data_IF_697514439117
#
_entry.id   IF_697514439117
#
_cell.length_a   1.000
_cell.length_b   1.000
_cell.length_c   1.000
_cell.angle_alpha   90.00
_cell.angle_beta   90.00
_cell.angle_gamma   90.00
#
_symmetry.space_group_name_H-M   'P 1'
#
loop_
_entity.id
_entity.type
_entity.pdbx_description
1 polymer ?
#
# COMPACT_ATOMS: atom_id res chain seq x y z
N UNK A 1 21.98 -9.89 4.18
CA UNK A 1 22.95 -9.46 5.33
C UNK A 1 21.85 -8.09 5.16
N UNK A 2 21.80 -7.81 6.48
CA UNK A 2 21.33 -6.25 6.40
C UNK A 2 22.21 -5.02 6.50
N UNK A 3 23.42 -5.33 5.52
CA UNK A 3 24.20 -4.52 5.65
C UNK A 3 24.59 -3.11 4.06
N UNK A 4 23.36 -3.98 2.94
CA UNK A 4 23.27 -3.03 1.98
C UNK A 4 22.04 -2.82 1.42
N UNK A 5 22.59 -1.28 1.40
CA UNK A 5 21.62 -0.16 1.50
C UNK A 5 20.90 -0.10 -0.42
N UNK A 6 19.80 0.65 -0.51
CA UNK A 6 19.34 1.22 -1.62
C UNK A 6 19.56 -0.33 -2.76
N UNK A 7 18.98 -1.27 -2.29
CA UNK A 7 19.05 -2.48 -3.31
C UNK A 7 17.92 -1.92 -4.37
N UNK A 8 18.38 -2.22 -5.38
CA UNK A 8 17.15 -1.93 -6.96
C UNK A 8 17.98 -0.39 -7.44
N UNK A 9 18.45 0.54 -6.10
CA UNK A 9 18.39 1.89 -6.89
C UNK A 9 19.46 2.08 -8.16
N UNK A 10 20.17 1.52 -8.16
CA UNK A 10 21.10 0.97 -9.42
C UNK A 10 21.13 0.64 -10.42
N UNK A 11 20.05 -0.55 -10.58
CA UNK A 11 19.34 -1.08 -11.48
C UNK A 11 18.33 -0.32 -12.10
N UNK A 12 17.45 0.68 -11.11
CA UNK A 12 16.65 1.63 -11.79
C UNK A 12 17.11 2.61 -12.46
N UNK A 13 18.26 2.87 -11.97
CA UNK A 13 19.43 4.57 -12.65
C UNK A 13 19.68 3.87 -14.13
N UNK A 14 20.11 2.33 -14.29
CA UNK A 14 20.78 1.90 -15.48
C UNK A 14 19.41 1.96 -16.68
N UNK A 15 18.00 1.42 -15.97
CA UNK A 15 17.01 0.96 -16.87
C UNK A 15 16.72 2.42 -17.58
N UNK A 16 16.37 3.38 -16.36
CA UNK A 16 16.48 4.86 -16.79
C UNK A 16 17.04 5.74 -17.57
N UNK A 17 18.74 5.72 -17.58
CA UNK A 17 19.29 5.81 -18.61
C UNK A 17 19.63 5.43 -19.94
N UNK A 18 19.02 3.78 -20.19
CA UNK A 18 19.52 3.24 -21.19
C UNK A 18 18.21 3.13 -22.08
N UNK A 19 16.95 2.91 -21.29
CA UNK A 19 15.04 2.39 -21.75
C UNK A 19 14.28 3.62 -21.49
N UNK A 20 14.86 4.96 -20.62
CA UNK A 20 13.93 5.84 -20.53
C UNK A 20 12.97 6.18 -19.45
N UNK A 21 12.03 6.44 -18.60
CA UNK A 21 11.30 6.64 -17.72
C UNK A 21 9.56 6.27 -18.32
N UNK A 22 9.47 6.21 -19.41
CA UNK A 22 8.15 5.57 -19.84
C UNK A 22 7.83 4.68 -20.72
N UNK A 23 7.52 3.47 -19.85
CA UNK A 23 6.81 2.39 -20.39
C UNK A 23 7.90 1.66 -21.44
N UNK A 24 9.20 1.85 -21.22
CA UNK A 24 9.87 1.00 -22.52
C UNK A 24 10.13 -0.18 -22.54
N UNK A 25 10.30 -0.66 -21.16
CA UNK A 25 10.02 -1.77 -20.60
C UNK A 25 8.94 -2.49 -20.41
N UNK A 26 8.39 -3.83 -20.44
CA UNK A 26 7.33 -4.69 -19.78
C UNK A 26 7.25 -4.61 -18.25
N UNK A 27 6.22 -4.41 -17.59
CA UNK A 27 5.85 -4.43 -16.33
C UNK A 27 7.06 -6.02 -15.57
N UNK A 28 7.75 -5.29 -14.50
CA UNK A 28 8.63 -6.66 -13.88
C UNK A 28 9.31 -7.53 -15.24
N UNK A 29 9.60 -6.75 -16.22
CA UNK A 29 10.91 -7.14 -17.25
C UNK A 29 11.81 -7.47 -16.36
N UNK A 30 12.18 -7.05 -15.79
CA UNK A 30 13.82 -7.79 -14.50
C UNK A 30 13.40 -8.16 -13.28
N UNK A 31 13.19 -8.76 -12.70
CA UNK A 31 12.84 -9.59 -11.75
C UNK A 31 14.43 -10.20 -10.72
N UNK A 32 13.95 -9.38 -9.81
CA UNK A 32 15.21 -9.72 -8.23
C UNK A 32 15.15 -10.44 -7.46
N UNK A 33 15.10 -11.65 -7.07
CA UNK A 33 15.42 -12.39 -5.99
C UNK A 33 15.91 -12.32 -4.77
N UNK A 34 15.31 -11.98 -3.76
CA UNK A 34 16.22 -11.59 -2.21
C UNK A 34 16.02 -12.51 -1.37
N UNK A 35 16.64 -13.32 -0.45
CA UNK A 35 16.49 -13.77 0.51
C UNK A 35 16.95 -13.14 1.45
N UNK A 36 16.76 -13.59 2.81
CA UNK A 36 17.01 -12.92 4.51
C UNK A 36 16.47 -10.96 4.71
N UNK A 37 17.33 -10.46 5.13
CA UNK A 37 16.73 -9.17 5.72
C UNK A 37 17.47 -8.24 4.43
N UNK A 38 16.83 -7.15 4.14
CA UNK A 38 17.19 -6.08 3.47
C UNK A 38 17.63 -4.79 4.33
N UNK A 39 18.23 -4.31 3.82
CA UNK A 39 18.86 -2.93 4.49
C UNK A 39 17.57 -1.67 3.87
N UNK A 40 18.11 -0.82 4.23
CA UNK A 40 17.16 0.62 4.51
C UNK A 40 17.48 0.80 2.96
N UNK A 41 16.21 1.29 2.82
CA UNK A 41 15.61 1.80 1.28
C UNK A 41 15.97 1.15 0.21
N UNK A 42 15.11 -0.22 0.40
CA UNK A 42 14.95 -0.63 -0.65
C UNK A 42 14.06 -1.02 -1.61
N UNK A 43 14.50 -0.76 -2.96
CA UNK A 43 13.71 -0.46 -4.09
C UNK A 43 13.08 1.43 -4.23
N UNK A 44 13.95 1.75 -3.68
CA UNK A 44 14.34 3.58 -3.48
C UNK A 44 14.43 3.73 -5.18
N UNK A 45 13.17 4.28 -4.93
CA UNK A 45 13.56 5.12 -7.43
C UNK A 45 12.95 4.19 -8.03
N UNK A 46 12.72 2.61 -7.70
CA UNK A 46 12.67 1.96 -8.46
C UNK A 46 11.71 1.76 -9.12
N UNK A 47 12.61 1.78 -10.79
CA UNK A 47 11.89 2.50 -12.03
C UNK A 47 10.66 1.52 -12.66
N UNK A 48 9.61 1.63 -14.20
CA UNK A 48 9.41 0.78 -14.32
C UNK A 48 9.73 -0.51 -15.14
N UNK A 49 9.65 -1.37 -15.31
CA UNK A 49 10.06 -2.64 -16.08
C UNK A 49 11.06 -3.68 -14.68
N UNK A 50 11.45 -2.93 -13.46
CA UNK A 50 12.02 -3.54 -12.02
C UNK A 50 11.44 -4.40 -11.30
N UNK A 51 11.19 -5.38 -11.01
CA UNK A 51 10.68 -6.17 -9.77
C UNK A 51 11.40 -6.84 -8.79
N UNK A 52 11.28 -5.79 -7.61
CA UNK A 52 12.20 -6.87 -5.94
C UNK A 52 11.41 -8.04 -5.53
N UNK A 53 11.77 -9.08 -4.93
CA UNK A 53 10.76 -10.09 -4.38
C UNK A 53 12.05 -10.55 -3.09
N UNK A 54 11.48 -9.94 -2.08
CA UNK A 54 12.14 -10.44 -0.66
C UNK A 54 11.67 -11.35 -0.25
N UNK A 55 12.41 -12.73 0.12
CA UNK A 55 11.78 -13.72 0.53
C UNK A 55 12.51 -13.60 2.83
N UNK A 56 11.91 -12.88 3.25
CA UNK A 56 12.37 -12.20 4.42
C UNK A 56 11.63 -11.08 4.88
N UNK A 57 12.64 -10.21 5.43
CA UNK A 57 11.83 -8.44 5.87
C UNK A 57 12.70 -7.46 5.38
N UNK A 58 13.00 -6.23 5.19
CA UNK A 58 13.31 -5.01 5.05
C UNK A 58 13.12 -4.03 6.04
N UNK A 59 14.11 -2.94 5.87
CA UNK A 59 14.49 -1.97 6.71
C UNK A 59 13.44 -0.87 6.54
N UNK A 60 13.53 0.07 7.08
CA UNK A 60 12.89 1.38 6.72
C UNK A 60 13.43 2.20 5.53
N UNK A 61 12.09 2.95 5.18
CA UNK A 61 12.00 3.67 3.52
C UNK A 61 12.09 2.52 2.74
N UNK A 62 11.01 1.02 2.65
CA UNK A 62 10.98 0.50 1.75
C UNK A 62 10.16 1.40 0.19
N UNK A 63 10.49 1.06 -1.02
CA UNK A 63 10.19 2.39 -2.27
C UNK A 63 10.25 3.61 -1.98
N UNK A 64 11.09 4.13 -0.65
CA UNK A 64 10.77 5.31 -1.17
C UNK A 64 11.64 6.41 -2.58
N UNK A 65 10.48 7.18 -2.99
CA UNK A 65 10.83 7.49 -4.12
C UNK A 65 10.19 6.56 -5.77
N UNK A 66 9.48 5.58 -5.06
CA UNK A 66 8.96 4.78 -6.58
C UNK A 66 8.38 5.27 -7.35
N UNK A 67 8.98 4.82 -8.52
CA UNK A 67 8.44 5.39 -9.44
C UNK A 67 8.23 4.63 -10.93
N UNK A 68 7.66 3.47 -11.01
CA UNK A 68 6.65 2.45 -11.05
C UNK A 68 7.43 0.82 -11.65
N UNK A 69 7.83 0.58 -10.31
CA UNK A 69 8.52 -0.22 -10.39
C UNK A 69 7.21 -1.41 -9.32
N UNK A 70 8.00 -3.02 -8.92
CA UNK A 70 7.13 -3.32 -7.88
C UNK A 70 7.60 -4.22 -7.17
N UNK A 71 7.29 -4.20 -5.97
CA UNK A 71 8.21 -4.56 -4.77
C UNK A 71 7.32 -5.11 -3.80
N UNK A 72 7.78 -6.48 -3.74
CA UNK A 72 6.97 -7.83 -2.69
C UNK A 72 8.05 -8.32 -1.94
N UNK A 73 7.43 -8.50 -0.52
CA UNK A 73 7.90 -8.77 1.00
C UNK A 73 7.45 -9.21 1.24
N UNK A 74 7.97 -10.76 1.78
CA UNK A 74 7.16 -11.86 2.07
C UNK A 74 7.79 -12.67 3.26
N UNK A 75 7.69 -13.23 4.17
CA UNK A 75 8.48 -14.15 5.46
C UNK A 75 8.72 -14.99 4.43
N UNK A 76 9.97 -15.77 5.01
CA UNK A 76 10.73 -17.01 4.06
C UNK A 76 9.41 -18.44 4.57
N UNK A 77 9.03 -18.91 3.70
CA UNK A 77 8.50 -19.91 3.45
C UNK A 77 8.35 -20.55 5.06
N UNK A 78 9.41 -21.43 5.31
CA UNK A 78 9.95 -21.69 6.60
C UNK A 78 10.11 -21.10 7.97
N UNK A 79 9.41 -19.56 8.25
CA UNK A 79 9.25 -18.93 9.31
C UNK A 79 8.11 -19.87 10.10
N UNK A 80 8.03 -19.93 11.02
CA UNK A 80 7.00 -20.17 12.37
C UNK A 80 6.29 -18.89 12.32
N UNK A 81 6.17 -17.81 12.34
CA UNK A 81 5.91 -16.06 12.53
C UNK A 81 4.32 -16.76 11.83
N UNK A 82 3.12 -15.78 12.68
CA UNK A 82 2.45 -15.75 11.73
C UNK A 82 2.53 -13.69 11.04
N UNK A 83 2.31 -14.07 9.92
CA UNK A 83 2.84 -13.16 8.82
C UNK A 83 2.14 -11.79 9.47
N UNK A 84 0.78 -11.85 9.82
CA UNK A 84 -0.30 -10.88 10.00
C UNK A 84 0.33 -10.03 10.96
N UNK A 85 0.57 -10.60 12.03
CA UNK A 85 1.17 -10.67 13.56
C UNK A 85 2.75 -9.49 13.57
N UNK A 86 3.36 -9.75 12.58
CA UNK A 86 4.45 -9.79 12.92
C UNK A 86 5.39 -8.37 11.29
N UNK A 87 5.60 -7.40 11.76
CA UNK A 87 6.44 -6.31 11.10
C UNK A 87 7.66 -6.46 10.70
N UNK A 88 7.43 -6.45 8.90
CA UNK A 88 8.10 -6.88 8.05
C UNK A 88 8.96 -6.09 7.18
N UNK A 89 8.40 -4.94 7.50
CA UNK A 89 8.90 -3.47 6.53
C UNK A 89 8.49 -2.68 7.21
N UNK A 90 9.75 -1.83 7.84
CA UNK A 90 10.12 -1.05 8.61
C UNK A 90 9.24 0.41 8.80
N UNK A 91 9.78 1.61 8.75
CA UNK A 91 9.38 2.71 9.29
C UNK A 91 8.81 3.82 7.50
N UNK A 92 8.41 4.81 7.21
CA UNK A 92 8.89 5.64 6.24
C UNK A 92 8.60 5.27 4.95
N UNK A 93 7.88 3.62 5.04
CA UNK A 93 7.83 3.28 3.85
C UNK A 93 6.64 3.83 2.88
N UNK A 94 6.81 3.82 1.58
CA UNK A 94 6.42 4.56 0.21
C UNK A 94 7.03 6.40 0.58
N UNK A 95 7.44 6.64 0.89
CA UNK A 95 8.02 7.94 0.87
C UNK A 95 8.32 8.76 -0.20
N UNK A 96 7.44 9.74 -0.28
CA UNK A 96 7.31 10.52 -1.70
C UNK A 96 7.43 9.18 -3.09
N UNK A 97 6.36 8.28 -2.94
CA UNK A 97 6.39 7.54 -3.96
C UNK A 97 5.31 7.67 -5.01
N UNK A 98 6.03 7.74 -6.34
CA UNK A 98 4.74 8.60 -7.24
C UNK A 98 3.95 7.60 -8.09
N UNK A 99 4.60 6.31 -8.30
CA UNK A 99 3.74 5.41 -9.00
C UNK A 99 4.15 3.43 -8.38
N UNK A 100 3.74 3.06 -9.14
CA UNK A 100 4.64 1.40 -9.03
C UNK A 100 3.68 0.92 -7.60
N UNK A 101 3.80 -0.67 -7.38
CA UNK A 101 3.29 -1.39 -6.53
C UNK A 101 3.79 -1.73 -4.98
N UNK A 102 3.85 -1.64 -4.31
CA UNK A 102 4.32 -2.71 -3.15
C UNK A 102 3.15 -3.45 -1.75
N UNK A 103 3.89 -4.46 -2.63
CA UNK A 103 3.26 -5.46 -1.67
C UNK A 103 3.53 -6.46 -0.57
N UNK A 104 3.34 -6.27 0.65
CA UNK A 104 3.88 -6.82 1.70
C UNK A 104 3.12 -7.66 2.85
N UNK A 105 3.66 -9.26 2.80
CA UNK A 105 2.74 -10.18 3.32
C UNK A 105 2.97 -9.95 5.08
N UNK A 106 2.46 -8.61 5.66
CA UNK A 106 3.03 -8.62 7.13
C UNK A 106 3.24 -7.02 7.29
N UNK A 107 3.21 -6.93 8.06
CA UNK A 107 2.92 -5.31 9.01
C UNK A 107 4.39 -4.09 8.71
N UNK A 108 3.70 -3.23 8.23
CA UNK A 108 4.41 -1.94 8.04
C UNK A 108 4.82 -1.15 9.64
N UNK A 109 6.26 -0.97 9.91
CA UNK A 109 6.59 0.12 10.56
C UNK A 109 5.38 1.50 10.92
N UNK A 110 6.13 2.89 11.33
CA UNK A 110 4.87 3.74 11.62
C UNK A 110 5.49 4.76 10.16
N UNK A 111 4.40 5.41 10.27
CA UNK A 111 4.42 6.41 8.79
C UNK A 111 5.16 5.77 7.34
N UNK A 112 3.72 4.79 7.24
CA UNK A 112 3.06 3.88 6.10
C UNK A 112 2.77 4.71 5.38
N UNK A 113 3.11 4.63 3.86
CA UNK A 113 2.60 5.81 2.89
C UNK A 113 2.75 7.00 2.86
N UNK A 114 3.53 7.96 3.65
CA UNK A 114 4.13 8.70 4.03
C UNK A 114 4.00 9.86 2.79
N UNK A 115 3.48 10.95 2.38
CA UNK A 115 3.82 11.26 1.22
C UNK A 115 3.57 10.71 0.13
N UNK A 116 2.72 9.18 0.18
CA UNK A 116 2.79 8.57 -0.87
C UNK A 116 1.75 9.61 -2.46
N UNK A 117 2.29 9.98 -3.64
CA UNK A 117 1.48 10.56 -4.53
C UNK A 117 0.55 9.58 -5.34
N UNK A 118 1.05 8.16 -6.02
CA UNK A 118 0.83 7.41 -7.15
C UNK A 118 0.66 6.28 -6.80
N UNK A 119 1.73 5.48 -5.68
CA UNK A 119 1.89 3.59 -5.67
C UNK A 119 1.07 3.19 -5.03
N UNK A 120 0.47 2.15 -5.47
CA UNK A 120 -0.75 1.59 -5.08
C UNK A 120 -0.09 0.49 -3.94
N UNK A 121 -0.45 -0.23 -2.50
CA UNK A 121 -0.04 -0.68 -1.88
C UNK A 121 -1.02 -1.54 -1.09
N UNK A 122 -0.78 -2.69 -0.77
CA UNK A 122 -1.35 -3.76 0.55
C UNK A 122 -0.50 -4.38 1.41
N UNK A 123 -0.39 -4.38 2.58
CA UNK A 123 0.09 -4.70 3.42
C UNK A 123 -1.28 -5.00 4.78
N UNK A 124 -0.35 -5.77 6.04
CA UNK A 124 -1.60 -6.58 6.79
C UNK A 124 -1.30 -5.70 8.05
N UNK A 125 -0.97 -4.62 8.21
CA UNK A 125 -1.12 -4.01 9.20
C UNK A 125 -0.07 -2.57 9.44
N UNK A 126 -0.09 -1.64 10.24
CA UNK A 126 0.94 -0.79 10.42
C UNK A 126 0.60 -0.14 11.66
N UNK A 127 2.18 0.64 11.58
CA UNK A 127 2.10 1.63 13.27
C UNK A 127 1.34 3.33 12.87
N UNK A 128 1.46 4.23 14.02
CA UNK A 128 1.06 5.17 13.97
C UNK A 128 1.46 6.29 12.58
N UNK A 129 0.72 7.12 12.42
CA UNK A 129 1.24 8.44 11.01
C UNK A 129 0.79 7.15 9.85
N UNK A 130 0.19 6.13 9.83
CA UNK A 130 -0.41 5.89 8.61
C UNK A 130 -0.79 6.75 7.35
N UNK A 131 -0.40 6.93 5.97
CA UNK A 131 -0.62 8.13 5.05
C UNK A 131 -1.12 9.19 5.60
N UNK A 132 -0.18 9.44 6.46
CA UNK A 132 0.50 11.26 6.64
C UNK A 132 0.71 11.71 5.31
N UNK A 133 0.09 12.82 5.28
CA UNK A 133 0.19 13.89 3.80
C UNK A 133 0.15 13.09 2.73
N UNK A 134 -0.75 11.87 2.57
CA UNK A 134 -0.44 11.19 1.51
C UNK A 134 -1.58 12.30 0.47
N UNK A 135 -0.91 12.23 -0.81
CA UNK A 135 -1.41 13.18 -1.83
C UNK A 135 -2.16 12.42 -2.94
N UNK A 136 -2.21 11.20 -3.32
CA UNK A 136 -2.57 10.02 -4.08
C UNK A 136 -1.57 8.75 -4.24
N UNK A 137 -2.28 8.35 -5.17
CA UNK A 137 -2.28 6.18 -5.25
C UNK A 137 -3.12 5.57 -4.02
N UNK A 138 -3.33 4.56 -3.55
CA UNK A 138 -3.55 3.70 -2.97
C UNK A 138 -3.28 2.93 -2.07
N UNK A 139 -3.83 2.61 -0.78
CA UNK A 139 -3.19 2.10 0.53
C UNK A 139 -4.36 1.19 0.89
N UNK A 140 -4.26 -0.06 0.57
CA UNK A 140 -4.83 -1.21 1.15
C UNK A 140 -4.03 -1.85 2.74
N UNK A 141 -4.81 -1.98 3.99
CA UNK A 141 -4.38 -2.34 4.96
C UNK A 141 -5.32 -3.57 5.69
N UNK A 142 -4.97 -4.77 5.37
CA UNK A 142 -5.44 -5.78 6.04
C UNK A 142 -5.48 -6.12 7.49
N UNK A 143 -5.29 -5.03 8.54
CA UNK A 143 -4.95 -5.36 10.01
C UNK A 143 -5.13 -4.14 10.36
N UNK A 144 -4.40 -4.51 11.75
CA UNK A 144 -4.34 -3.39 12.98
C UNK A 144 -3.81 -1.94 12.21
N UNK A 145 -3.94 -0.64 12.46
CA UNK A 145 -3.72 0.70 12.20
C UNK A 145 -2.93 1.24 13.86
N UNK A 146 -1.99 2.00 13.47
CA UNK A 146 -1.84 2.83 15.07
C UNK A 146 -2.51 4.19 14.80
N UNK A 147 -2.29 5.26 15.90
CA UNK A 147 -3.08 6.67 15.96
C UNK A 147 -2.22 7.38 15.00
N UNK A 148 -3.94 8.46 14.99
CA UNK A 148 -3.34 9.83 13.70
C UNK A 148 -3.27 9.21 12.29
N UNK A 149 -3.77 7.73 11.51
CA UNK A 149 -4.34 7.47 10.72
C UNK A 149 -4.70 8.39 9.41
N UNK A 150 -4.22 8.42 8.65
CA UNK A 150 -4.55 9.89 7.21
C UNK A 150 -4.89 11.48 7.64
N UNK A 151 -3.44 11.43 8.52
CA UNK A 151 -3.54 13.25 9.20
C UNK A 151 -2.17 13.69 7.90
N UNK A 152 -2.99 15.05 7.46
CA UNK A 152 -3.22 15.70 6.43
C UNK A 152 -2.92 15.16 5.39
N UNK A 153 -3.96 14.06 4.91
CA UNK A 153 -3.90 13.35 3.45
C UNK A 153 -5.31 14.64 2.97
N UNK A 154 -4.69 14.63 1.55
CA UNK A 154 -5.07 15.56 0.61
C UNK A 154 -5.55 14.44 -0.49
N UNK A 155 -4.94 13.44 -0.70
CA UNK A 155 -5.17 13.00 -1.95
C UNK A 155 -4.83 11.42 -2.05
N UNK A 156 -5.77 10.70 -2.89
CA UNK A 156 -5.85 8.93 -2.87
C UNK A 156 -6.79 8.82 -2.09
N UNK A 157 -6.40 7.04 -1.69
CA UNK A 157 -7.83 6.29 -1.51
C UNK A 157 -7.43 5.28 -0.34
N UNK A 158 -7.42 5.24 0.78
CA UNK A 158 -7.15 4.41 2.32
C UNK A 158 -8.26 3.49 2.42
N UNK A 159 -8.32 1.89 2.41
CA UNK A 159 -8.89 1.00 2.28
C UNK A 159 -8.43 0.36 3.83
N UNK A 160 -9.19 0.38 4.85
CA UNK A 160 -8.96 -0.23 6.34
C UNK A 160 -9.83 -1.81 5.96
N UNK A 161 -9.20 -2.70 6.41
CA UNK A 161 -9.95 -3.74 6.93
C UNK A 161 -10.49 -4.10 8.24
N UNK A 162 -11.81 -3.66 9.03
CA UNK A 162 -12.05 -3.43 10.39
C UNK A 162 -13.00 -4.26 10.84
N UNK A 163 -13.02 -5.43 10.91
CA UNK A 163 -14.10 -6.32 11.23
C UNK A 163 -14.86 -6.33 12.80
N UNK A 164 -13.63 -5.83 13.42
CA UNK A 164 -14.22 -5.44 14.88
C UNK A 164 -14.90 -3.44 15.05
N UNK A 165 -14.53 -2.94 13.76
CA UNK A 165 -15.17 -1.80 13.83
C UNK A 165 -14.23 -0.76 14.95
N UNK A 166 -12.50 -1.44 15.06
CA UNK A 166 -11.49 -0.99 16.57
C UNK A 166 -10.90 0.61 15.40
N UNK A 167 -10.63 0.71 14.79
CA UNK A 167 -10.22 1.07 13.48
C UNK A 167 -10.40 2.93 13.68
N UNK A 168 -11.69 3.07 14.20
CA UNK A 168 -12.54 4.71 14.14
C UNK A 168 -11.91 5.45 14.93
N UNK A 169 -11.51 5.81 16.42
CA UNK A 169 -10.48 6.48 16.99
C UNK A 169 -9.04 6.26 16.73
N UNK A 170 -8.61 6.04 15.07
CA UNK A 170 -7.43 5.69 15.04
C UNK A 170 -7.21 6.55 14.15
N UNK A 171 -8.20 7.07 13.25
CA UNK A 171 -8.19 7.84 12.07
C UNK A 171 -8.80 9.56 12.48
N UNK A 172 -8.11 10.22 11.65
CA UNK A 172 -7.69 11.70 11.93
C UNK A 172 -8.93 12.07 11.10
N UNK A 173 -9.81 12.40 11.23
CA UNK A 173 -11.10 12.85 10.75
C UNK A 173 -11.55 14.35 10.07
N UNK A 174 -10.15 14.96 10.59
CA UNK A 174 -10.40 16.67 10.33
C UNK A 174 -10.58 17.04 8.97
N UNK A 175 -9.95 16.15 8.29
CA UNK A 175 -9.95 16.42 6.44
C UNK A 175 -10.50 15.26 5.94
N UNK A 176 -10.83 13.63 6.64
CA UNK A 176 -11.23 12.93 6.25
C UNK A 176 -12.81 12.73 6.11
N UNK A 177 -12.90 11.67 5.18
CA UNK A 177 -14.48 11.31 4.98
C UNK A 177 -14.59 9.24 5.05
N UNK A 178 -15.17 9.08 5.56
CA UNK A 178 -15.18 7.29 5.75
C UNK A 178 -16.36 6.85 5.55
N UNK A 179 -16.46 6.02 4.87
CA UNK A 179 -17.51 4.93 4.45
C UNK A 179 -17.57 3.77 3.93
N UNK A 180 -18.61 2.81 3.86
CA UNK A 180 -18.11 1.24 3.49
C UNK A 180 -17.86 1.59 2.15
N UNK A 181 -17.20 0.56 1.47
CA UNK A 181 -17.69 0.11 0.44
C UNK A 181 -18.37 -0.62 -0.45
N UNK A 182 -19.42 0.59 -1.15
CA UNK A 182 -20.94 -0.24 -1.86
C UNK A 182 -21.14 0.40 -2.86
N UNK A 183 -19.60 1.00 -3.20
CA UNK A 183 -19.76 1.45 -5.15
C UNK A 183 -19.22 -0.09 -6.06
N UNK A 184 -19.49 -0.74 -6.80
CA UNK A 184 -19.14 -1.63 -7.51
C UNK A 184 -17.44 -1.08 -8.44
N UNK A 185 -17.92 0.23 -8.22
CA UNK A 185 -15.90 0.62 -8.75
C UNK A 185 -14.95 0.40 -8.33
N UNK A 186 -15.29 0.83 -6.83
CA UNK A 186 -14.53 1.01 -5.53
C UNK A 186 -13.94 -0.56 -4.97
N UNK A 187 -15.00 -1.16 -5.06
CA UNK A 187 -15.09 -2.73 -4.40
C UNK A 187 -14.44 -3.42 -5.17
N UNK A 188 -14.23 -3.52 -6.95
CA UNK A 188 -13.45 -4.04 -7.85
C UNK A 188 -12.17 -3.62 -7.92
N UNK A 189 -11.92 -2.30 -7.49
CA UNK A 189 -10.76 -1.83 -7.56
C UNK A 189 -9.76 -2.70 -6.31
N UNK A 190 -10.36 -2.33 -5.50
CA UNK A 190 -9.99 -2.95 -4.35
C UNK A 190 -9.68 -4.69 -3.78
N UNK A 191 -11.05 -5.17 -4.45
CA UNK A 191 -10.24 -6.54 -4.85
C UNK A 191 -9.59 -6.89 -5.49
N UNK A 192 -9.28 -6.24 -6.89
CA UNK A 192 -8.31 -6.60 -7.73
C UNK A 192 -7.05 -6.85 -7.05
N UNK A 193 -6.68 -5.48 -6.14
CA UNK A 193 -5.48 -5.03 -5.06
C UNK A 193 -5.23 -6.09 -4.74
N UNK A 194 -6.37 -6.72 -3.84
CA UNK A 194 -6.03 -7.83 -2.70
C UNK A 194 -5.91 -8.97 -3.70
N UNK A 195 -6.69 -9.24 -4.60
CA UNK A 195 -5.71 -10.83 -5.21
C UNK A 195 -4.77 -10.48 -5.99
N UNK A 196 -3.92 -9.52 -6.52
CA UNK A 196 -2.60 -9.36 -7.19
C UNK A 196 -2.25 -9.63 -5.67
N UNK A 197 -2.15 -8.87 -4.42
CA UNK A 197 -1.58 -9.37 -2.88
C UNK A 197 -1.10 -10.50 -2.87
N UNK A 198 -2.37 -11.28 -2.77
CA UNK A 198 -2.35 -13.02 -2.21
C UNK A 198 -1.56 -13.41 -3.67
N UNK A 199 -1.71 -13.27 -4.60
CA UNK A 199 -0.66 -14.15 -5.73
C UNK A 199 0.56 -13.90 -5.81
N UNK A 200 1.30 -12.45 -5.65
CA UNK A 200 2.56 -11.74 -5.40
C UNK A 200 3.06 -12.48 -4.22
N UNK A 201 2.50 -12.69 -3.12
CA UNK A 201 2.97 -12.65 -1.44
C UNK A 201 2.60 -13.86 -0.98
N UNK A 202 1.94 -14.62 -1.69
CA UNK A 202 0.86 -16.12 -0.96
C UNK A 202 0.24 -15.54 0.31
N UNK A 203 -0.36 -14.35 0.83
CA UNK A 203 -0.93 -14.08 2.04
C UNK A 203 -1.95 -14.78 1.89
N UNK A 204 -2.19 -15.69 3.68
CA UNK A 204 -3.07 -16.56 3.97
C UNK A 204 -4.40 -15.83 4.31
N UNK A 205 -4.52 -14.47 4.80
CA UNK A 205 -5.10 -13.45 5.50
C UNK A 205 -5.89 -12.84 4.19
N UNK A 206 -4.70 -12.44 3.08
CA UNK A 206 -5.83 -12.10 1.87
C UNK A 206 -6.30 -13.04 1.34
N UNK A 207 -5.66 -14.40 1.51
CA UNK A 207 -6.84 -15.31 0.98
C UNK A 207 -8.08 -15.74 1.37
N UNK A 208 -8.07 -15.77 2.32
CA UNK A 208 -8.82 -16.03 3.32
C UNK A 208 -9.83 -14.76 3.00
N UNK A 209 -9.87 -13.65 2.68
CA UNK A 209 -10.71 -12.42 3.19
C UNK A 209 -10.98 -12.76 1.09
N UNK A 210 -10.70 -13.04 0.83
CA UNK A 210 -10.57 -13.61 -0.78
C UNK A 210 -12.34 -14.36 -1.21
N UNK A 211 -11.66 -15.26 -0.02
CA UNK A 211 -12.57 -17.03 -0.60
C UNK A 211 -14.06 -16.63 -0.10
N UNK A 212 -14.00 -15.29 1.41
CA UNK A 212 -14.96 -15.04 1.66
C UNK A 212 -15.55 -13.48 1.40
N UNK A 213 -15.12 -13.25 0.08
CA UNK A 213 -15.72 -12.24 -0.37
C UNK A 213 -16.97 -11.33 0.16
N UNK A 214 -17.96 -11.79 -0.52
CA UNK A 214 -18.95 -11.13 0.07
C UNK A 214 -19.37 -10.55 0.96
N UNK A 215 -19.24 -11.10 2.23
CA UNK A 215 -19.11 -11.43 3.47
C UNK A 215 -18.35 -10.20 3.73
N UNK A 216 -16.92 -10.26 3.52
CA UNK A 216 -15.60 -9.72 3.91
C UNK A 216 -15.53 -8.68 3.78
N UNK A 217 -16.34 -7.82 2.42
CA UNK A 217 -15.95 -6.92 1.55
C UNK A 217 -17.13 -6.07 3.08
N UNK A 218 -17.91 -6.18 3.00
CA UNK A 218 -18.58 -4.90 4.47
C UNK A 218 -18.10 -4.82 5.35
N UNK A 219 -16.82 -5.31 5.79
CA UNK A 219 -15.93 -5.14 6.55
C UNK A 219 -14.41 -3.87 6.16
N UNK A 220 -14.59 -3.63 5.05
CA UNK A 220 -13.59 -2.54 4.70
C UNK A 220 -14.59 -1.18 4.85
N UNK A 221 -13.92 -0.42 5.41
CA UNK A 221 -14.00 0.83 5.87
C UNK A 221 -12.89 1.66 4.67
N UNK A 222 -13.75 2.25 3.66
CA UNK A 222 -13.31 3.17 2.61
C UNK A 222 -12.79 4.71 2.96
N UNK A 223 -11.51 5.02 3.05
CA UNK A 223 -11.33 6.81 3.27
C UNK A 223 -10.58 7.53 2.47
N UNK A 224 -11.22 8.85 2.25
CA UNK A 224 -10.91 9.60 1.13
C UNK A 224 -10.75 11.13 2.21
N UNK A 225 -9.80 11.73 1.23
CA UNK A 225 -10.14 13.43 1.68
C UNK A 225 -11.32 14.06 1.32
N UNK A 226 -11.57 14.93 2.19
CA UNK A 226 -13.30 15.79 1.68
C UNK A 226 -12.98 16.70 0.40
N UNK A 227 -11.76 17.00 0.32
CA UNK A 227 -11.12 17.56 -0.92
C UNK A 227 -11.21 17.07 -2.56
N UNK A 228 -11.35 15.70 -1.74
CA UNK A 228 -11.25 14.90 -3.61
C UNK A 228 -12.15 14.77 -4.06
N UNK A 229 -13.86 14.29 -2.76
CA UNK A 229 -15.05 14.08 -3.36
C UNK A 229 -15.81 14.66 -4.92
N UNK A 230 -15.65 15.72 -5.31
CA UNK A 230 -15.37 16.13 -6.03
C UNK A 230 -14.57 15.98 -7.68
N UNK A 231 -13.87 15.36 -7.25
CA UNK A 231 -12.59 15.29 -8.16
C UNK A 231 -13.15 13.32 -8.28
N UNK A 232 -13.75 12.52 -7.88
CA UNK A 232 -13.44 11.00 -7.54
C UNK A 232 -13.91 10.43 -9.23
N UNK A 233 -13.76 9.58 -9.59
CA UNK A 233 -14.01 8.72 -10.81
C UNK A 233 -15.73 8.17 -10.87
N UNK A 234 -16.32 7.67 -9.21
CA UNK A 234 -17.42 7.29 -9.20
C UNK A 234 -17.49 8.09 -7.83
N UNK A 235 -18.87 8.22 -7.63
CA UNK A 235 -19.32 8.22 -5.89
C UNK A 235 -18.86 7.47 -5.14
N UNK A 236 -18.76 7.96 -4.04
CA UNK A 236 -17.43 7.44 -2.95
C UNK A 236 -19.14 5.89 -1.75
N UNK A 237 -19.96 6.74 -2.13
CA UNK A 237 -21.03 5.85 -1.84
C UNK A 237 -22.43 6.42 -2.33
N UNK A 238 -23.47 5.00 -2.71
CA UNK A 238 -24.67 5.35 -2.85
C UNK A 238 -25.45 6.59 -2.13
N UNK A 239 -24.95 6.85 -1.10
CA UNK A 239 -26.04 7.53 -0.67
C UNK A 239 -25.49 9.68 -0.22
N UNK A 240 -24.88 9.52 -1.02
CA UNK A 240 -23.75 11.04 -0.61
C UNK A 240 -24.13 11.64 -2.06
N UNK A 241 -25.40 12.27 -2.12
CA UNK A 241 -25.96 13.08 -2.80
C UNK A 241 -26.57 14.26 -2.27
N UNK A 242 -26.28 13.85 -0.86
CA UNK A 242 -27.21 14.82 -0.27
C UNK A 242 -25.95 15.79 0.73
N UNK A 243 -24.70 15.50 0.38
CA UNK A 243 -23.60 16.30 1.43
C UNK A 243 -22.82 17.06 0.75
N UNK A 244 -23.15 17.62 -0.29
CA UNK A 244 -22.49 19.17 -1.08
C UNK A 244 -23.23 20.31 -0.43
N UNK A 245 -22.96 21.07 0.30
CA UNK A 245 -23.36 22.44 0.33
C UNK A 245 -23.66 23.29 -1.14
N UNK A 246 -24.85 23.18 -1.25
CA UNK A 246 -25.14 24.31 -2.57
C UNK A 246 -24.43 25.51 -1.80
N UNK A 247 -23.33 26.06 -2.65
CA UNK A 247 -22.89 27.57 -2.47
C UNK A 247 -24.10 28.56 -2.55
#
# INVERSE_FOLDING_TARGET
>A
QNTLRSIGTRTSSHIVTNFGMKNNLQADHLTVKLQGSAGQALGAFAAPGLKLVVSGEANDYVGKGLSGGTIVVRPAQISPLVWSENTIIGNTVLYGATDGYLFAAGRAGERFGVRNSGAKAVIEGCGSNGCEYMTGGIAVILGPIGANFGAGMTGGMAYLYDPDLSTKCMINMETLVTCLVTVPHWEQELKALITQHAEETGSIKASDILQHWDRECANFVQICPKEMLVHLPAPLSSNIESAIPAE
#
